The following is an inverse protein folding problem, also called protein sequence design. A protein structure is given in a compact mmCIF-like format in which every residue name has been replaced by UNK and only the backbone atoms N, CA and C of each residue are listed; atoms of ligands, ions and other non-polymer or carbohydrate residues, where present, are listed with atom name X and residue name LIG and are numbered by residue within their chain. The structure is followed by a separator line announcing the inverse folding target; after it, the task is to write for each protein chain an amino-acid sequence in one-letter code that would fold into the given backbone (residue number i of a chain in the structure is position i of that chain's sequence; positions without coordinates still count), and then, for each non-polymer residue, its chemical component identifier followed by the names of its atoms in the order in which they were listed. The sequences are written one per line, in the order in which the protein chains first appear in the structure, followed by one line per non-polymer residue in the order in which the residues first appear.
data_IF_247687125093
#
_entry.id   IF_247687125093
#
_cell.length_a   1.000
_cell.length_b   1.000
_cell.length_c   1.000
_cell.angle_alpha   90.00
_cell.angle_beta   90.00
_cell.angle_gamma   90.00
#
_symmetry.space_group_name_H-M   'P 1'
#
loop_
_entity.id
_entity.type
_entity.pdbx_description
1 polymer ?
#
# COMPACT_ATOMS: atom_id res chain seq x y z
N UNK A 1 -27.62 -66.12 -11.92
CA UNK A 1 -26.90 -65.56 -11.48
C UNK A 1 -27.01 -63.85 -12.39
N UNK A 2 -27.43 -62.99 -12.14
CA UNK A 2 -27.63 -61.59 -12.68
C UNK A 2 -26.30 -60.44 -12.09
N UNK A 3 -25.47 -59.78 -13.03
CA UNK A 3 -24.67 -58.64 -13.02
C UNK A 3 -25.14 -58.11 -11.37
N UNK A 4 -24.24 -57.45 -10.44
CA UNK A 4 -24.05 -56.57 -9.99
C UNK A 4 -22.15 -56.00 -10.13
N UNK A 5 -22.84 -55.00 -11.43
CA UNK A 5 -21.25 -54.14 -11.54
C UNK A 5 -21.96 -53.22 -12.29
N UNK A 6 -22.30 -52.30 -11.95
CA UNK A 6 -22.83 -50.82 -12.34
C UNK A 6 -23.56 -49.52 -11.65
N UNK A 7 -22.28 -48.96 -10.43
CA UNK A 7 -23.10 -48.24 -9.61
C UNK A 7 -21.91 -47.65 -8.79
N UNK A 8 -20.52 -46.96 -9.18
CA UNK A 8 -19.55 -45.81 -8.72
C UNK A 8 -18.76 -44.87 -9.20
N UNK A 9 -19.56 -44.63 -10.20
CA UNK A 9 -18.79 -43.49 -11.20
C UNK A 9 -19.02 -41.91 -10.90
N UNK A 10 -19.93 -41.58 -10.35
CA UNK A 10 -20.60 -40.68 -10.32
C UNK A 10 -20.55 -39.12 -9.40
N UNK A 11 -19.77 -39.72 -8.00
CA UNK A 11 -19.71 -39.18 -7.03
C UNK A 11 -18.78 -37.75 -6.72
N UNK A 12 -17.61 -38.28 -7.84
CA UNK A 12 -16.48 -37.36 -7.97
C UNK A 12 -16.27 -36.18 -8.20
N UNK A 13 -17.33 -35.89 -9.60
CA UNK A 13 -17.12 -34.65 -10.26
C UNK A 13 -17.54 -33.54 -9.78
N UNK A 14 -18.88 -34.01 -8.89
CA UNK A 14 -19.69 -32.85 -8.68
C UNK A 14 -18.89 -32.18 -7.06
N UNK A 15 -17.91 -32.89 -6.34
CA UNK A 15 -17.36 -32.72 -5.22
C UNK A 15 -16.44 -31.65 -5.95
N UNK A 16 -15.62 -32.08 -7.04
CA UNK A 16 -14.46 -31.02 -7.40
C UNK A 16 -15.17 -29.73 -8.14
N UNK A 17 -16.17 -30.07 -8.69
CA UNK A 17 -16.50 -28.80 -9.38
C UNK A 17 -17.18 -27.36 -8.33
N UNK A 18 -17.60 -27.99 -6.99
CA UNK A 18 -18.36 -26.99 -5.90
C UNK A 18 -17.01 -26.54 -5.09
N UNK A 19 -15.63 -27.24 -4.80
CA UNK A 19 -13.93 -27.34 -4.42
C UNK A 19 -14.00 -25.92 -5.31
N UNK A 20 -13.49 -26.09 -7.11
CA UNK A 20 -13.18 -24.87 -7.22
C UNK A 20 -14.67 -23.57 -7.55
N UNK A 21 -15.50 -23.77 -7.57
CA UNK A 21 -16.52 -22.36 -7.55
C UNK A 21 -16.17 -21.91 -5.99
N UNK A 22 -16.03 -21.88 -5.10
CA UNK A 22 -15.72 -21.35 -3.96
C UNK A 22 -14.39 -21.40 -3.89
N UNK A 23 -13.01 -21.85 -4.12
CA UNK A 23 -12.05 -21.23 -4.18
C UNK A 23 -12.02 -19.97 -5.25
N UNK A 24 -12.67 -20.30 -6.31
CA UNK A 24 -13.06 -18.80 -7.34
C UNK A 24 -13.87 -17.44 -6.89
N UNK A 25 -14.85 -18.24 -5.88
CA UNK A 25 -15.41 -17.11 -5.29
C UNK A 25 -14.69 -16.33 -4.20
N UNK A 26 -13.93 -17.08 -3.51
CA UNK A 26 -12.53 -16.82 -2.69
C UNK A 26 -11.26 -15.67 -3.17
N UNK A 27 -11.15 -15.96 -4.23
CA UNK A 27 -10.01 -14.80 -5.07
C UNK A 27 -10.90 -13.83 -5.41
N UNK A 28 -11.96 -14.07 -5.84
CA UNK A 28 -13.27 -12.51 -6.77
C UNK A 28 -12.82 -11.79 -5.63
N UNK A 29 -13.46 -12.24 -4.27
CA UNK A 29 -13.44 -11.39 -2.69
C UNK A 29 -12.67 -10.82 -2.42
N UNK A 30 -11.11 -11.47 -2.25
CA UNK A 30 -9.91 -10.88 -2.33
C UNK A 30 -9.54 -9.45 -3.38
N UNK A 31 -9.69 -10.13 -3.83
CA UNK A 31 -9.57 -9.12 -5.28
C UNK A 31 -9.91 -8.03 -4.95
N UNK A 32 -11.45 -7.71 -4.64
CA UNK A 32 -12.45 -6.65 -4.71
C UNK A 32 -12.20 -5.70 -3.43
N UNK A 33 -11.52 -6.49 -2.25
CA UNK A 33 -11.50 -5.90 -1.03
C UNK A 33 -10.23 -5.47 -0.96
N UNK A 34 -8.99 -5.68 -2.01
CA UNK A 34 -8.18 -5.00 -1.89
C UNK A 34 -8.10 -3.93 -3.35
N UNK A 35 -9.07 -3.66 -3.75
CA UNK A 35 -9.50 -2.46 -5.03
C UNK A 35 -9.99 -1.74 -3.79
N UNK A 36 -10.88 -2.16 -3.02
CA UNK A 36 -11.50 -0.76 -2.09
C UNK A 36 -10.23 -0.66 -1.23
N UNK A 37 -9.87 -1.13 -0.71
CA UNK A 37 -8.62 -0.18 0.20
C UNK A 37 -7.97 0.24 -0.62
N UNK A 38 -7.37 0.39 -1.83
CA UNK A 38 -6.87 1.39 -3.04
C UNK A 38 -7.30 2.45 -3.43
N UNK A 39 -8.88 2.33 -3.91
CA UNK A 39 -9.21 3.58 -3.84
C UNK A 39 -9.71 4.46 -2.43
N UNK A 40 -9.80 3.78 -1.41
CA UNK A 40 -9.77 4.32 0.11
C UNK A 40 -8.56 5.10 -0.03
N UNK A 41 -7.69 4.86 -0.24
CA UNK A 41 -5.92 5.28 0.15
C UNK A 41 -6.10 6.43 -0.86
N UNK A 42 -6.71 6.14 -1.71
CA UNK A 42 -5.86 7.42 -3.45
C UNK A 42 -7.02 8.47 -2.73
N UNK A 43 -8.00 8.54 -2.33
CA UNK A 43 -8.94 9.14 -2.11
C UNK A 43 -8.13 10.38 -0.60
N UNK A 44 -7.93 9.36 0.14
CA UNK A 44 -6.99 10.15 1.69
C UNK A 44 -6.41 10.84 1.25
N UNK A 45 -5.35 10.29 -0.08
CA UNK A 45 -3.93 11.05 -0.94
C UNK A 45 -3.99 11.98 -0.83
N UNK A 46 -5.54 12.41 -2.27
CA UNK A 46 -6.15 13.19 -2.85
C UNK A 46 -6.51 14.86 -1.61
N UNK A 47 -7.05 14.13 -0.48
CA UNK A 47 -7.54 14.93 1.17
C UNK A 47 -6.35 15.41 1.34
N UNK A 48 -5.68 14.91 1.74
CA UNK A 48 -4.49 14.87 2.88
C UNK A 48 -2.94 14.78 2.37
N UNK A 49 -2.79 14.91 1.45
CA UNK A 49 -1.33 14.22 0.98
C UNK A 49 -1.10 15.46 -0.25
N UNK A 50 -2.10 15.45 -1.39
CA UNK A 50 -1.29 15.99 -2.66
C UNK A 50 -1.22 17.49 -2.16
N UNK A 51 -1.68 18.16 -1.50
CA UNK A 51 -1.17 19.71 -1.72
C UNK A 51 0.58 19.74 -1.71
N UNK A 52 1.05 19.11 -1.14
CA UNK A 52 2.57 18.97 -0.41
C UNK A 52 2.90 18.13 -1.59
N UNK A 53 2.83 16.97 -1.77
CA UNK A 53 3.04 16.18 -2.69
C UNK A 53 2.97 15.59 -4.08
N UNK A 54 2.19 16.44 -4.85
CA UNK A 54 1.24 16.66 -6.16
C UNK A 54 0.63 15.44 -6.43
N UNK A 55 -0.41 15.97 -6.99
CA UNK A 55 -2.10 15.35 -7.27
C UNK A 55 -1.09 13.71 -7.93
N UNK A 56 -0.42 14.04 -8.99
CA UNK A 56 0.10 12.61 -9.21
C UNK A 56 1.77 11.98 -8.33
N UNK A 57 1.62 12.57 -7.67
CA UNK A 57 2.83 12.40 -6.53
C UNK A 57 3.75 12.56 -6.92
N UNK A 58 3.90 13.91 -7.84
CA UNK A 58 5.44 13.96 -8.45
C UNK A 58 6.12 14.83 -7.42
N UNK A 59 5.62 15.23 -6.14
CA UNK A 59 6.34 16.52 -4.86
C UNK A 59 6.64 18.24 -5.83
N UNK A 60 7.57 18.59 -4.82
CA UNK A 60 7.49 19.68 -5.37
C UNK A 60 8.86 19.51 -5.70
N UNK A 61 9.24 21.01 -7.25
CA UNK A 61 10.74 20.88 -7.32
C UNK A 61 11.72 21.03 -6.24
N UNK A 62 12.48 20.41 -6.89
CA UNK A 62 14.18 20.39 -6.48
C UNK A 62 14.52 20.34 -4.67
N UNK A 63 13.05 18.92 -4.67
CA UNK A 63 12.73 18.63 -3.43
C UNK A 63 14.52 17.95 -2.38
N UNK A 64 15.48 17.73 -3.03
CA UNK A 64 16.65 17.51 -2.37
C UNK A 64 17.65 18.28 -1.85
N UNK A 65 16.64 19.66 -2.62
CA UNK A 65 17.81 20.74 -1.71
C UNK A 65 17.13 21.70 -0.56
N UNK A 66 17.73 22.05 0.45
CA UNK A 66 16.82 23.00 1.57
C UNK A 66 16.16 24.32 1.03
N UNK A 67 15.37 24.54 1.30
CA UNK A 67 14.70 25.85 1.35
C UNK A 67 15.57 26.63 2.10
N UNK A 68 15.36 28.08 2.08
CA UNK A 68 16.10 28.99 2.88
C UNK A 68 15.43 28.79 4.29
N UNK A 69 14.71 28.59 4.72
CA UNK A 69 14.05 27.92 6.08
C UNK A 69 15.17 26.70 6.19
N UNK A 70 15.70 26.13 5.76
CA UNK A 70 16.64 24.83 6.01
C UNK A 70 15.85 23.54 6.28
N UNK A 71 14.11 23.68 5.54
CA UNK A 71 13.56 22.87 5.68
C UNK A 71 13.59 22.01 4.05
N UNK A 72 13.63 20.62 3.90
CA UNK A 72 13.29 20.17 2.78
C UNK A 72 11.72 20.18 2.05
N UNK A 73 11.50 20.56 1.09
CA UNK A 73 10.55 20.50 0.07
C UNK A 73 9.56 19.09 0.13
N UNK A 74 8.54 18.67 -0.15
CA UNK A 74 7.94 17.52 0.23
C UNK A 74 8.52 16.50 -1.33
N UNK A 75 9.13 15.37 -0.88
CA UNK A 75 9.70 14.86 -1.63
C UNK A 75 8.48 13.79 -2.92
N UNK A 76 8.32 13.46 -4.38
CA UNK A 76 7.84 12.64 -4.83
C UNK A 76 7.48 11.32 -4.10
N UNK A 77 6.27 10.86 -4.20
CA UNK A 77 6.19 9.44 -3.79
C UNK A 77 5.74 8.40 -4.74
N UNK A 78 6.02 8.80 -6.45
CA UNK A 78 6.06 8.49 -7.19
C UNK A 78 7.72 7.79 -7.44
N UNK A 79 7.75 6.96 -8.64
CA UNK A 79 9.44 5.97 -8.51
C UNK A 79 10.61 7.39 -8.66
N UNK A 80 10.36 8.56 -8.96
CA UNK A 80 11.29 9.19 -8.93
C UNK A 80 11.69 9.51 -7.62
N UNK A 81 11.01 9.53 -6.71
CA UNK A 81 11.25 9.40 -4.99
C UNK A 81 12.44 9.01 -4.50
N UNK A 82 12.27 8.54 -3.32
CA UNK A 82 12.69 7.53 -2.58
C UNK A 82 11.81 6.99 -1.68
N UNK A 83 10.09 6.76 -1.51
CA UNK A 83 9.34 6.37 -0.65
C UNK A 83 10.08 4.84 -0.17
N UNK A 84 9.87 4.07 -1.59
CA UNK A 84 10.33 2.52 -1.75
C UNK A 84 11.35 1.74 -1.61
N UNK A 85 12.21 3.04 -0.99
CA UNK A 85 13.37 2.76 -0.02
C UNK A 85 13.10 2.25 1.38
N UNK A 86 12.21 2.43 2.08
CA UNK A 86 11.60 2.67 3.38
C UNK A 86 10.98 1.56 3.86
N UNK A 87 10.95 0.28 5.07
CA UNK A 87 10.41 -0.27 5.60
C UNK A 87 8.78 -0.20 5.48
N UNK A 88 7.94 -0.87 5.55
CA UNK A 88 6.37 -0.46 5.84
C UNK A 88 5.75 0.19 7.10
N UNK A 89 6.88 -0.19 8.19
CA UNK A 89 6.86 0.05 9.78
C UNK A 89 7.44 1.68 9.83
N UNK A 90 8.45 1.75 8.97
CA UNK A 90 8.90 3.24 8.59
C UNK A 90 7.99 4.42 8.25
N UNK A 91 7.65 3.98 6.96
CA UNK A 91 6.34 4.18 6.26
C UNK A 91 5.19 4.42 7.10
N UNK A 92 4.89 4.07 7.86
CA UNK A 92 3.52 4.19 8.46
C UNK A 92 3.64 4.73 9.64
N UNK A 93 4.78 5.14 10.79
CA UNK A 93 5.44 5.86 11.41
C UNK A 93 5.59 7.31 10.98
N UNK A 94 6.13 7.35 9.76
CA UNK A 94 6.62 8.75 9.37
C UNK A 94 5.06 9.52 9.07
N UNK A 95 4.29 8.98 8.71
CA UNK A 95 3.01 9.65 8.20
C UNK A 95 2.12 9.84 9.96
N UNK A 96 2.07 8.28 10.72
CA UNK A 96 1.52 8.88 12.31
C UNK A 96 2.32 9.71 12.67
N UNK A 97 3.69 10.06 12.61
CA UNK A 97 4.40 10.74 13.89
C UNK A 97 4.50 12.13 13.15
N UNK A 98 5.02 11.93 11.92
CA UNK A 98 5.46 13.08 11.15
C UNK A 98 7.29 13.36 11.15
N UNK A 99 7.41 13.53 10.23
CA UNK A 99 8.88 13.33 9.66
C UNK A 99 9.92 13.83 10.66
N UNK A 100 9.79 14.96 11.34
CA UNK A 100 10.44 15.69 12.72
C UNK A 100 10.77 14.31 13.60
N UNK A 101 9.57 14.12 14.06
CA UNK A 101 9.08 13.24 14.93
C UNK A 101 10.58 11.64 14.93
N UNK A 102 10.54 11.48 13.76
CA UNK A 102 11.21 10.33 13.24
C UNK A 102 12.65 10.50 13.19
N UNK A 103 12.83 11.22 12.55
CA UNK A 103 14.22 11.55 12.33
C UNK A 103 15.04 12.21 13.56
N UNK A 104 14.36 12.95 14.47
CA UNK A 104 14.64 13.29 15.95
C UNK A 104 15.76 14.30 15.75
N UNK A 105 16.46 14.60 16.57
CA UNK A 105 18.05 15.50 16.60
C UNK A 105 17.60 17.01 16.21
N UNK A 106 16.25 17.41 16.60
CA UNK A 106 15.95 19.00 16.17
C UNK A 106 15.49 18.89 14.49
N UNK A 107 15.44 18.13 14.20
CA UNK A 107 15.28 17.78 12.54
C UNK A 107 14.06 18.83 12.20
N UNK A 108 13.81 19.39 11.39
CA UNK A 108 11.96 20.11 11.13
C UNK A 108 11.85 20.08 9.82
N UNK A 109 10.31 19.85 9.37
CA UNK A 109 9.67 19.53 8.54
C UNK A 109 8.35 20.02 8.59
N UNK A 110 7.99 20.04 7.11
CA UNK A 110 6.72 21.14 7.03
C UNK A 110 5.93 19.56 7.14
N UNK A 111 6.14 18.58 7.25
CA UNK A 111 5.27 17.45 6.90
C UNK A 111 4.65 17.20 8.51
N UNK A 112 3.61 16.82 8.70
CA UNK A 112 3.18 16.80 10.24
C UNK A 112 2.98 15.35 10.22
N UNK A 113 2.49 14.96 11.67
CA UNK A 113 1.77 13.61 11.68
C UNK A 113 0.27 13.32 11.40
N UNK A 114 -0.18 12.57 11.26
CA UNK A 114 -1.45 12.67 11.08
C UNK A 114 -1.98 11.50 11.67
N UNK A 115 -1.61 10.94 12.94
CA UNK A 115 -2.20 10.04 13.92
C UNK A 115 -3.43 10.62 14.16
N UNK A 116 -4.03 11.77 14.59
CA UNK A 116 -4.49 12.39 15.32
C UNK A 116 -5.98 12.75 14.12
N UNK A 117 -5.62 12.61 13.32
CA UNK A 117 -6.27 12.58 11.62
C UNK A 117 -6.85 11.88 11.07
N UNK A 118 -6.35 10.55 10.96
CA UNK A 118 -6.20 9.28 10.34
C UNK A 118 -6.03 8.19 11.14
N UNK A 119 -6.91 7.21 11.04
CA UNK A 119 -6.93 5.78 11.77
C UNK A 119 -5.55 4.89 11.09
N UNK A 120 -5.13 3.97 11.89
CA UNK A 120 -4.18 3.13 11.66
C UNK A 120 -4.69 2.18 10.13
N UNK A 121 -6.16 2.05 9.94
CA UNK A 121 -6.37 1.34 8.71
C UNK A 121 -6.07 2.50 7.83
N UNK A 122 -6.41 3.82 7.46
CA UNK A 122 -6.38 5.24 6.77
C UNK A 122 -5.19 5.10 6.76
N UNK A 123 -4.11 5.14 7.19
CA UNK A 123 -2.73 4.93 6.59
C UNK A 123 -2.28 4.25 6.29
N UNK A 124 -2.53 3.24 6.34
CA UNK A 124 -2.50 1.72 5.38
C UNK A 124 -3.01 1.86 4.33
N UNK A 125 -4.00 2.40 3.99
CA UNK A 125 -4.72 2.33 3.19
C UNK A 125 -3.93 3.42 1.80
N UNK A 126 -3.86 4.89 2.56
CA UNK A 126 -3.10 5.40 1.83
C UNK A 126 -1.21 5.44 1.00
N UNK A 127 -0.85 4.29 1.94
CA UNK A 127 0.53 3.80 1.57
C UNK A 127 0.27 3.07 0.55
N UNK A 128 -0.71 1.87 0.71
CA UNK A 128 -0.99 0.77 -0.22
C UNK A 128 -1.64 1.81 -1.23
N UNK A 129 -2.04 3.07 -1.79
CA UNK A 129 -2.37 3.27 -2.71
C UNK A 129 -1.07 3.58 -3.44
N UNK A 130 -0.33 4.52 -2.68
CA UNK A 130 0.89 4.96 -3.39
C UNK A 130 1.87 3.53 -4.06
N UNK A 131 1.92 2.37 -3.03
CA UNK A 131 2.75 1.37 -3.80
C UNK A 131 2.27 1.06 -5.26
N UNK A 132 0.98 1.14 -4.86
CA UNK A 132 0.62 0.54 -6.25
C UNK A 132 0.54 1.23 -7.33
N UNK A 133 0.92 2.29 -7.11
CA UNK A 133 1.47 3.17 -8.27
C UNK A 133 3.17 2.60 -8.99
N UNK A 134 3.65 2.21 -7.83
CA UNK A 134 5.36 2.29 -8.65
C UNK A 134 5.47 1.01 -9.35
N UNK A 135 6.13 0.95 -10.15
CA UNK A 135 6.60 -0.23 -11.13
C UNK A 135 7.01 -1.23 -10.57
N UNK A 136 7.38 -2.26 -11.23
CA UNK A 136 7.19 -3.65 -10.18
C UNK A 136 8.79 -3.64 -9.48
N UNK A 137 10.02 -3.20 -10.36
CA UNK A 137 11.40 -3.18 -9.30
C UNK A 137 11.00 -2.44 -8.22
N UNK A 138 10.80 -1.43 -8.21
CA UNK A 138 10.92 -0.49 -6.58
C UNK A 138 9.71 -1.43 -5.90
N UNK A 139 8.17 -1.95 -5.92
CA UNK A 139 7.49 -2.88 -5.50
C UNK A 139 8.30 -3.93 -4.83
N UNK A 140 8.84 -4.66 -5.89
CA UNK A 140 10.19 -5.69 -4.99
C UNK A 140 10.91 -5.27 -4.12
N UNK A 141 11.91 -4.39 -4.35
CA UNK A 141 12.76 -3.73 -3.17
C UNK A 141 12.09 -3.61 -2.27
N UNK A 142 10.92 -2.08 -2.34
CA UNK A 142 10.26 -2.40 -0.75
C UNK A 142 9.93 -3.43 -0.01
N UNK A 143 9.16 -4.48 -1.03
CA UNK A 143 8.91 -5.82 -0.12
C UNK A 143 10.31 -6.72 0.41
N UNK A 144 11.42 -6.32 -0.08
CA UNK A 144 12.61 -7.07 0.42
C UNK A 144 13.37 -6.25 1.39
N UNK A 145 12.95 -4.99 1.29
CA UNK A 145 13.47 -4.25 2.95
C UNK A 145 12.44 -4.34 4.06
N UNK A 146 11.05 -4.15 3.51
CA UNK A 146 10.00 -4.68 4.88
C UNK A 146 9.90 -5.87 5.27
N UNK A 147 10.66 -6.61 4.63
CA UNK A 147 10.63 -8.41 5.39
C UNK A 147 12.05 -8.38 6.39
N UNK A 148 13.21 -7.06 5.74
CA UNK A 148 14.08 -7.39 6.50
C UNK A 148 14.22 -6.51 7.99
N UNK A 149 13.31 -6.11 8.24
CA UNK A 149 13.05 -5.06 9.57
C UNK A 149 12.02 -6.15 10.23
#
# INVERSE_FOLDING_TARGET
LPDILASTRRSGVFAGALILAIIAGWLAATAAASEDVIAQGRQIYADQCAACHGAELEGQPDWRSPLPSGRLPAPPHDASGHTWHHPDEVLFRIVREGTAAIVGGGYESDMPGFGDVLSDAEIRAVLAYIRSTWPERERRYQESVSRAD
#
